data_IF_242159651565
#
_entry.id   IF_242159651565
#
_cell.length_a   1.000
_cell.length_b   1.000
_cell.length_c   1.000
_cell.angle_alpha   90.00
_cell.angle_beta   90.00
_cell.angle_gamma   90.00
#
_symmetry.space_group_name_H-M   'P 1'
#
loop_
_entity.id
_entity.type
_entity.pdbx_description
1 polymer ?
#
# COMPACT_ATOMS: atom_id res chain seq x y z
N UNK A 1 -7.89 -67.79 41.52
CA UNK A 1 -7.24 -66.23 42.07
C UNK A 1 -5.66 -65.78 41.86
N UNK A 2 -6.16 -64.89 40.17
CA UNK A 2 -4.64 -64.48 40.11
C UNK A 2 -5.17 -63.23 39.63
N UNK A 3 -4.16 -62.23 40.56
CA UNK A 3 -3.81 -60.72 40.53
C UNK A 3 -3.58 -60.60 38.95
N UNK A 4 -4.21 -59.88 38.69
CA UNK A 4 -4.17 -59.02 37.16
C UNK A 4 -3.31 -58.09 37.11
N UNK A 5 -2.24 -58.08 35.63
CA UNK A 5 -1.09 -57.51 35.63
C UNK A 5 -2.07 -56.10 34.46
N UNK A 6 -1.35 -54.68 35.02
CA UNK A 6 -0.95 -53.39 34.26
C UNK A 6 -1.43 -53.96 32.71
N UNK A 7 -1.72 -53.28 32.25
CA UNK A 7 -1.43 -52.72 30.81
C UNK A 7 -0.41 -51.88 30.26
N UNK A 8 0.63 -52.15 30.01
CA UNK A 8 1.54 -51.07 29.34
C UNK A 8 0.82 -50.47 27.63
N UNK A 9 0.73 -49.35 27.53
CA UNK A 9 0.22 -48.80 25.82
C UNK A 9 1.42 -49.00 25.66
N UNK A 10 2.05 -49.16 24.58
CA UNK A 10 2.86 -49.16 23.28
C UNK A 10 2.49 -47.92 22.75
N UNK A 11 3.23 -47.08 22.67
CA UNK A 11 3.48 -45.96 21.50
C UNK A 11 3.46 -46.25 20.14
N UNK A 12 3.17 -46.01 19.50
CA UNK A 12 2.72 -46.52 17.97
C UNK A 12 3.01 -44.73 18.03
N UNK A 13 4.41 -44.92 16.99
CA UNK A 13 4.65 -43.27 16.74
C UNK A 13 4.79 -43.48 15.29
N UNK A 14 3.25 -43.20 14.60
CA UNK A 14 2.82 -42.74 13.21
C UNK A 14 4.18 -41.79 12.64
N UNK A 15 4.75 -42.41 12.17
CA UNK A 15 5.91 -41.78 11.15
C UNK A 15 5.21 -41.41 9.81
N UNK A 16 3.80 -40.74 9.50
CA UNK A 16 3.39 -40.04 8.73
C UNK A 16 3.28 -38.93 8.65
N UNK A 17 4.15 -38.36 8.07
CA UNK A 17 4.46 -37.22 6.87
C UNK A 17 3.62 -37.13 5.85
N UNK A 18 2.34 -37.05 6.39
CA UNK A 18 1.47 -36.67 4.75
C UNK A 18 2.02 -35.56 4.00
N UNK A 19 2.20 -36.08 2.79
CA UNK A 19 2.47 -35.42 1.71
C UNK A 19 1.06 -34.41 1.27
N UNK A 20 -0.17 -34.42 2.18
CA UNK A 20 -1.11 -34.20 1.51
C UNK A 20 -1.74 -33.10 2.06
N UNK A 21 -0.92 -32.12 3.57
CA UNK A 21 -1.36 -31.13 3.58
C UNK A 21 -0.79 -30.21 2.70
N UNK A 22 -1.68 -29.40 2.13
CA UNK A 22 -1.60 -28.11 1.38
C UNK A 22 -0.98 -26.91 2.32
N UNK A 23 -0.04 -26.78 1.98
CA UNK A 23 0.99 -25.18 2.89
C UNK A 23 -0.23 -24.69 3.57
N UNK A 24 -0.39 -24.68 4.87
CA UNK A 24 -1.33 -24.20 5.48
C UNK A 24 -0.95 -22.43 5.86
N UNK A 25 0.42 -22.38 6.26
CA UNK A 25 1.08 -20.94 5.79
C UNK A 25 1.28 -20.63 4.06
N UNK A 26 0.48 -19.71 3.68
CA UNK A 26 1.04 -19.75 2.37
C UNK A 26 2.12 -19.14 1.77
N UNK A 27 2.72 -18.26 2.84
CA UNK A 27 4.08 -17.46 2.22
C UNK A 27 5.88 -18.08 2.77
N UNK A 28 5.53 -19.76 3.39
CA UNK A 28 6.25 -20.43 3.63
C UNK A 28 6.80 -21.06 1.98
N UNK A 29 7.79 -20.69 1.63
CA UNK A 29 7.94 -21.01 0.35
C UNK A 29 9.41 -22.15 -0.10
N UNK A 30 9.81 -21.71 -0.76
CA UNK A 30 11.61 -22.49 -0.87
C UNK A 30 11.99 -22.57 0.32
N UNK A 31 12.38 -23.99 1.05
CA UNK A 31 13.91 -23.83 2.02
C UNK A 31 14.95 -23.75 1.12
N UNK A 32 15.99 -22.23 1.68
CA UNK A 32 16.87 -21.89 0.68
C UNK A 32 18.23 -22.83 1.51
N UNK A 33 17.83 -21.98 2.94
CA UNK A 33 18.82 -22.12 4.08
C UNK A 33 18.39 -23.10 5.30
N UNK A 34 18.73 -23.61 6.21
CA UNK A 34 17.80 -24.18 7.55
C UNK A 34 19.38 -24.67 8.43
N UNK A 35 19.23 -23.93 9.08
CA UNK A 35 19.77 -24.83 10.54
C UNK A 35 18.66 -24.51 11.93
N UNK A 36 18.21 -25.54 12.62
CA UNK A 36 17.04 -26.42 13.21
C UNK A 36 17.48 -25.16 14.52
N UNK A 37 16.83 -24.47 15.50
CA UNK A 37 16.27 -24.05 16.28
C UNK A 37 17.50 -22.52 16.02
N UNK A 38 18.21 -22.23 14.95
CA UNK A 38 19.24 -20.99 14.65
C UNK A 38 18.75 -20.20 13.66
N UNK A 39 18.10 -20.78 12.53
CA UNK A 39 18.22 -19.61 11.43
C UNK A 39 16.99 -20.16 10.19
N UNK A 40 16.30 -19.44 9.57
CA UNK A 40 15.51 -20.39 7.64
C UNK A 40 15.83 -19.05 7.21
N UNK A 41 15.90 -19.67 5.92
CA UNK A 41 15.95 -18.79 4.91
C UNK A 41 14.98 -19.17 3.96
N UNK A 42 13.92 -18.48 3.65
CA UNK A 42 13.07 -18.81 2.73
C UNK A 42 12.75 -17.99 1.63
N UNK A 43 12.63 -18.94 0.24
CA UNK A 43 12.53 -18.01 -1.19
C UNK A 43 10.86 -18.19 -1.44
N UNK A 44 10.35 -17.01 -1.90
CA UNK A 44 9.02 -17.06 -1.89
C UNK A 44 8.91 -15.80 -3.21
N UNK A 45 8.17 -15.97 -4.86
CA UNK A 45 7.97 -15.55 -5.33
C UNK A 45 6.37 -14.41 -5.20
N UNK A 46 6.65 -13.13 -5.14
CA UNK A 46 5.44 -12.30 -5.26
C UNK A 46 4.93 -12.49 -6.46
N UNK A 47 3.74 -12.97 -6.54
CA UNK A 47 3.19 -12.95 -7.89
C UNK A 47 1.64 -12.72 -8.05
N UNK A 48 1.03 -11.67 -9.23
CA UNK A 48 -0.25 -11.00 -9.18
C UNK A 48 -1.09 -12.13 -9.71
N UNK A 49 -1.10 -13.38 -10.44
CA UNK A 49 -1.55 -14.18 -10.38
C UNK A 49 -1.60 -15.15 -9.26
N UNK A 50 -0.97 -15.29 -7.92
CA UNK A 50 -1.00 -15.88 -7.13
C UNK A 50 -1.18 -15.26 -5.86
N UNK A 51 -0.84 -14.23 -5.37
CA UNK A 51 -1.53 -13.13 -4.55
C UNK A 51 -2.48 -11.90 -4.93
N UNK A 52 -3.58 -12.64 -5.25
CA UNK A 52 -4.86 -11.48 -5.52
C UNK A 52 -4.73 -10.27 -5.09
N UNK A 53 -4.51 -10.03 -3.83
CA UNK A 53 -4.70 -9.27 -3.03
C UNK A 53 -3.65 -7.93 -3.42
N UNK A 54 -2.79 -8.27 -4.29
CA UNK A 54 -1.75 -7.06 -4.96
C UNK A 54 -2.49 -6.65 -5.75
N UNK A 55 -3.58 -7.21 -6.71
CA UNK A 55 -4.47 -6.02 -7.40
C UNK A 55 -5.25 -5.11 -7.25
N UNK A 56 -5.41 -5.52 -5.79
CA UNK A 56 -6.60 -4.45 -5.05
C UNK A 56 -5.60 -3.35 -3.98
N UNK A 57 -4.17 -3.48 -4.18
CA UNK A 57 -2.62 -2.56 -3.53
C UNK A 57 -2.39 -1.64 -4.63
N UNK A 58 -2.70 -1.16 -5.73
CA UNK A 58 -2.25 -0.08 -6.85
C UNK A 58 -2.15 1.50 -6.72
N UNK A 59 -0.62 1.66 -6.30
CA UNK A 59 -0.65 2.93 -6.31
C UNK A 59 -1.13 3.81 -7.29
N UNK A 60 -0.99 3.38 -8.69
CA UNK A 60 -1.64 4.65 -9.88
C UNK A 60 -2.95 3.99 -10.43
N UNK A 61 -3.70 4.88 -10.21
CA UNK A 61 -5.68 5.14 -10.96
C UNK A 61 -5.01 4.18 -12.32
N UNK A 62 -4.87 3.90 -13.22
CA UNK A 62 -4.80 3.47 -14.61
C UNK A 62 -5.39 2.40 -14.99
N UNK A 63 -5.98 1.37 -14.18
CA UNK A 63 -6.16 0.11 -14.26
C UNK A 63 -7.50 -0.21 -15.82
N UNK A 64 -7.93 0.91 -16.37
CA UNK A 64 -8.72 1.21 -17.16
C UNK A 64 -8.01 1.25 -18.33
N UNK A 65 -6.80 1.74 -18.47
CA UNK A 65 -6.32 1.82 -19.32
C UNK A 65 -5.08 1.54 -19.50
N UNK A 66 -4.33 0.45 -18.88
CA UNK A 66 -3.19 -0.09 -18.54
C UNK A 66 -3.29 -1.87 -17.84
N UNK A 67 -2.71 -2.26 -18.60
CA UNK A 67 -2.36 -3.45 -17.39
C UNK A 67 -1.78 -3.41 -16.04
N UNK A 68 -2.84 -4.06 -15.02
CA UNK A 68 -2.71 -4.49 -14.01
C UNK A 68 -1.53 -3.79 -12.80
N UNK A 69 -0.44 -4.60 -13.82
CA UNK A 69 1.28 -4.94 -13.53
C UNK A 69 1.95 -3.25 -13.71
N UNK A 70 1.38 -2.42 -14.53
CA UNK A 70 1.61 -1.19 -14.88
C UNK A 70 1.39 0.08 -13.99
N UNK A 71 -0.15 -0.53 -13.24
CA UNK A 71 -0.48 0.32 -11.71
C UNK A 71 0.07 0.43 -10.58
N UNK A 72 1.47 0.17 -11.00
CA UNK A 72 2.48 -0.09 -9.69
C UNK A 72 1.92 -0.87 -8.21
N UNK A 73 1.30 -2.09 -8.58
CA UNK A 73 1.40 -2.79 -7.23
C UNK A 73 2.68 -2.97 -6.42
N UNK A 74 1.80 -2.57 -5.05
CA UNK A 74 2.64 -2.78 -4.30
C UNK A 74 2.74 -4.53 -3.13
N UNK A 75 3.34 -4.70 -2.46
CA UNK A 75 3.28 -5.88 -0.97
C UNK A 75 2.66 -4.29 -0.33
N UNK A 76 1.62 -4.61 0.70
CA UNK A 76 0.96 -3.75 2.00
C UNK A 76 2.36 -4.02 3.06
N UNK A 77 2.53 -2.85 3.56
CA UNK A 77 3.86 -3.71 5.39
C UNK A 77 2.55 -4.79 6.03
N UNK A 78 1.73 -4.55 5.74
CA UNK A 78 1.15 -5.40 6.76
C UNK A 78 1.01 -6.89 6.26
N UNK A 79 0.69 -7.09 5.16
CA UNK A 79 1.16 -8.71 3.89
C UNK A 79 2.26 -8.99 4.60
N UNK A 80 3.72 -7.97 4.06
CA UNK A 80 5.31 -7.90 4.89
C UNK A 80 5.37 -8.43 6.16
N UNK A 81 4.24 -8.13 7.37
CA UNK A 81 4.73 -8.56 8.55
C UNK A 81 3.91 -10.00 8.82
N UNK A 82 2.82 -10.75 7.63
CA UNK A 82 2.39 -11.61 7.82
C UNK A 82 3.68 -12.83 7.72
N UNK A 83 4.59 -12.89 5.96
CA UNK A 83 5.25 -13.53 5.43
C UNK A 83 6.57 -13.48 6.88
N UNK A 84 6.73 -12.31 7.22
CA UNK A 84 7.93 -12.24 8.12
C UNK A 84 7.33 -13.48 8.99
N UNK A 85 6.30 -13.43 9.79
CA UNK A 85 5.34 -14.21 10.78
C UNK A 85 5.24 -15.72 10.64
N UNK A 86 5.55 -15.89 9.51
CA UNK A 86 5.31 -17.15 9.05
C UNK A 86 7.09 -17.82 9.02
N UNK A 87 7.65 -17.09 8.23
CA UNK A 87 8.97 -17.79 8.27
C UNK A 87 9.99 -17.76 9.77
N UNK A 88 9.28 -16.37 10.80
CA UNK A 88 9.63 -16.58 12.01
C UNK A 88 8.98 -18.36 12.96
N UNK A 89 7.89 -18.58 12.49
CA UNK A 89 6.90 -19.54 13.16
C UNK A 89 7.44 -21.09 13.01
N UNK A 90 8.25 -20.70 11.86
CA UNK A 90 9.44 -21.92 11.59
C UNK A 90 10.39 -22.67 12.29
N UNK A 91 10.67 -21.23 13.29
CA UNK A 91 11.59 -21.27 14.38
C UNK A 91 11.15 -21.22 15.61
N UNK A 92 9.36 -21.54 15.71
CA UNK A 92 9.04 -21.11 16.71
C UNK A 92 8.05 -22.64 17.39
N UNK A 93 8.49 -23.70 16.99
CA UNK A 93 7.06 -24.52 17.05
C UNK A 93 6.73 -24.95 18.58
N UNK A 94 5.04 -25.15 18.41
CA UNK A 94 4.51 -24.77 20.37
C UNK A 94 4.57 -23.92 20.60
N UNK A 95 4.82 -22.58 20.02
CA UNK A 95 4.28 -21.33 20.31
C UNK A 95 3.71 -20.49 19.57
N UNK A 96 2.64 -19.52 20.17
CA UNK A 96 1.87 -18.34 19.37
C UNK A 96 2.48 -17.36 18.79
N UNK A 97 2.22 -16.71 17.96
CA UNK A 97 2.68 -15.11 17.27
C UNK A 97 1.61 -14.54 18.45
N UNK A 98 2.51 -13.43 19.35
CA UNK A 98 2.01 -12.93 20.43
C UNK A 98 2.36 -11.25 20.07
N UNK A 99 3.28 -10.93 18.75
CA UNK A 99 3.66 -9.64 18.50
C UNK A 99 4.67 -9.52 17.87
N UNK A 100 4.93 -8.10 17.53
CA UNK A 100 5.96 -7.26 16.03
C UNK A 100 6.63 -6.22 17.27
N UNK A 101 8.18 -6.41 17.45
CA UNK A 101 8.98 -5.39 17.35
C UNK A 101 9.90 -4.46 16.47
N UNK A 102 10.06 -3.57 16.39
CA UNK A 102 10.99 -3.19 15.40
C UNK A 102 11.03 -3.01 13.99
N UNK A 103 9.63 -3.19 13.94
CA UNK A 103 9.33 -2.61 12.45
C UNK A 103 9.61 -1.36 11.80
N UNK A 104 10.10 -1.61 10.82
CA UNK A 104 11.17 -0.98 9.55
C UNK A 104 10.96 -1.23 8.03
N UNK A 105 9.70 -0.47 7.62
CA UNK A 105 9.94 -0.56 6.02
C UNK A 105 10.35 0.77 5.35
N UNK A 106 11.94 0.03 4.98
CA UNK A 106 13.18 0.91 4.38
C UNK A 106 13.12 0.60 3.12
N UNK A 107 12.64 0.09 2.29
CA UNK A 107 12.35 0.32 1.13
C UNK A 107 11.00 -0.44 0.46
N UNK A 108 10.27 0.22 -0.85
CA UNK A 108 9.19 -0.43 -1.29
C UNK A 108 9.28 -1.79 -1.62
N UNK A 109 8.71 -2.88 -1.83
CA UNK A 109 8.44 -4.30 -2.71
C UNK A 109 6.97 -3.89 -3.69
N UNK A 110 7.79 -3.52 -4.51
CA UNK A 110 6.43 -2.99 -5.77
C UNK A 110 6.76 -3.89 -7.24
N UNK A 111 6.13 -4.17 -7.54
CA UNK A 111 5.66 -5.04 -9.26
C UNK A 111 5.85 -3.84 -9.99
N UNK A 112 6.81 -3.80 -10.57
CA UNK A 112 7.07 -2.38 -11.82
C UNK A 112 7.36 -2.60 -13.02
N UNK A 113 5.77 -2.94 -13.84
CA UNK A 113 5.82 -3.84 -14.54
C UNK A 113 6.28 -5.23 -15.07
N UNK A 114 5.81 -5.69 -13.72
CA UNK A 114 6.32 -6.84 -14.00
C UNK A 114 5.25 -7.62 -13.12
N UNK A 115 4.91 -8.77 -13.28
CA UNK A 115 3.79 -9.84 -12.82
C UNK A 115 4.40 -10.53 -11.42
N UNK A 116 5.87 -10.60 -11.88
CA UNK A 116 6.25 -11.82 -10.92
C UNK A 116 7.39 -11.09 -10.12
N UNK A 117 7.85 -11.51 -8.21
CA UNK A 117 8.83 -10.57 -7.79
C UNK A 117 9.30 -11.69 -6.96
N UNK A 118 10.80 -12.17 -6.94
CA UNK A 118 11.50 -12.72 -6.34
C UNK A 118 11.80 -11.97 -5.00
N UNK A 119 11.74 -12.79 -3.53
CA UNK A 119 11.74 -12.66 -2.51
C UNK A 119 12.74 -13.15 -1.40
N UNK A 120 12.96 -12.43 -0.50
CA UNK A 120 13.44 -13.67 0.16
C UNK A 120 13.55 -13.48 1.86
N UNK A 121 12.88 -14.32 2.46
CA UNK A 121 12.80 -14.05 3.66
C UNK A 121 13.83 -14.85 4.79
N UNK A 122 14.95 -13.80 5.46
CA UNK A 122 15.38 -14.46 6.65
C UNK A 122 15.51 -14.27 7.79
N UNK A 123 14.92 -15.27 8.79
CA UNK A 123 14.56 -15.10 10.40
C UNK A 123 15.71 -16.16 10.72
N UNK A 124 15.65 -15.55 11.84
CA UNK A 124 17.05 -15.50 13.05
C UNK A 124 16.52 -15.54 14.38
N UNK A 125 17.04 -16.65 14.98
CA UNK A 125 16.46 -16.65 16.33
C UNK A 125 17.40 -15.47 16.84
N UNK A 126 17.22 -15.03 18.52
CA UNK A 126 17.94 -14.04 18.82
C UNK A 126 17.70 -14.26 20.22
N UNK A 127 16.84 -14.43 20.94
CA UNK A 127 16.72 -14.71 22.70
C UNK A 127 15.80 -15.31 22.98
N UNK A 128 15.64 -16.29 23.95
CA UNK A 128 13.82 -16.96 24.37
C UNK A 128 14.58 -16.20 26.41
N UNK A 129 13.23 -15.48 26.49
CA UNK A 129 12.92 -15.00 27.56
C UNK A 129 11.79 -16.29 28.59
N UNK A 130 12.78 -16.54 29.45
CA UNK A 130 12.29 -18.00 30.16
C UNK A 130 11.59 -17.31 31.42
N UNK A 131 11.32 -16.24 31.81
CA UNK A 131 10.06 -15.57 32.83
C UNK A 131 8.96 -15.04 31.94
N UNK A 132 8.83 -14.69 30.73
CA UNK A 132 7.69 -14.70 29.68
C UNK A 132 7.73 -15.62 29.03
N UNK A 133 8.18 -16.92 28.64
CA UNK A 133 7.69 -17.62 28.53
C UNK A 133 7.77 -17.65 26.88
N UNK A 134 8.61 -16.81 26.38
CA UNK A 134 8.48 -16.02 24.86
C UNK A 134 9.88 -16.09 24.02
N UNK A 135 9.45 -16.16 22.69
CA UNK A 135 10.91 -16.73 21.93
C UNK A 135 10.70 -15.04 20.97
N UNK A 136 11.95 -14.84 20.95
CA UNK A 136 12.48 -13.31 19.87
C UNK A 136 13.29 -13.78 18.80
N UNK A 137 12.46 -13.72 17.67
CA UNK A 137 13.39 -14.03 16.09
C UNK A 137 13.22 -12.77 15.28
N UNK A 138 14.56 -12.59 14.69
CA UNK A 138 14.80 -11.42 14.16
C UNK A 138 14.43 -12.11 12.66
N UNK A 139 13.52 -10.98 11.50
CA UNK A 139 13.10 -11.26 10.77
C UNK A 139 13.88 -10.28 9.91
N UNK A 140 14.35 -10.43 8.48
CA UNK A 140 14.47 -9.54 7.15
C UNK A 140 14.03 -10.08 5.58
N UNK A 141 13.53 -9.27 5.36
CA UNK A 141 12.67 -9.45 4.18
C UNK A 141 13.57 -8.51 2.71
N UNK A 142 13.73 -9.40 2.20
CA UNK A 142 15.10 -8.93 0.78
C UNK A 142 14.41 -8.97 -0.55
N UNK A 143 14.02 -8.21 -1.51
CA UNK A 143 13.32 -8.31 -3.28
C UNK A 143 14.89 -8.49 -3.77
N UNK A 144 14.81 -9.28 -4.36
CA UNK A 144 15.43 -9.74 -5.45
C UNK A 144 16.79 -8.35 -6.38
N UNK A 145 18.05 -8.30 -6.53
CA UNK A 145 18.27 -6.64 -6.89
C UNK A 145 19.08 -6.23 -5.86
N UNK A 146 18.91 -6.14 -4.37
CA UNK A 146 18.93 -5.61 -3.57
C UNK A 146 19.82 -5.89 -2.23
N UNK A 147 21.01 -5.51 -1.67
CA UNK A 147 21.38 -5.45 -0.67
C UNK A 147 21.49 -5.59 0.93
N UNK A 148 20.06 -4.76 0.63
CA UNK A 148 19.84 -4.14 2.00
C UNK A 148 18.09 -4.68 2.19
N UNK A 149 17.83 -5.16 3.34
CA UNK A 149 16.18 -5.38 3.81
C UNK A 149 14.99 -4.55 3.48
N UNK A 150 14.33 -4.86 2.68
CA UNK A 150 13.15 -3.86 2.67
C UNK A 150 12.67 -3.88 4.04
N UNK A 151 12.21 -4.64 4.21
CA UNK A 151 11.54 -4.76 5.75
C UNK A 151 12.28 -5.51 7.03
N UNK A 152 12.10 -5.13 7.84
CA UNK A 152 13.00 -6.26 8.76
C UNK A 152 11.89 -5.47 10.34
N UNK A 153 11.68 -6.52 11.45
CA UNK A 153 11.01 -6.60 12.44
C UNK A 153 11.92 -7.99 13.40
N UNK A 154 11.19 -7.82 14.39
CA UNK A 154 11.56 -8.84 15.43
C UNK A 154 10.12 -9.27 15.95
N UNK A 155 9.73 -10.36 15.31
CA UNK A 155 8.72 -11.40 15.55
C UNK A 155 8.84 -11.97 17.07
N UNK A 156 7.83 -11.77 17.82
CA UNK A 156 7.80 -12.04 18.86
C UNK A 156 6.47 -13.58 19.35
N UNK A 157 6.82 -14.96 19.44
CA UNK A 157 6.35 -16.29 19.64
C UNK A 157 6.05 -16.29 21.21
N UNK A 158 4.90 -17.02 21.89
CA UNK A 158 5.01 -16.90 23.54
C UNK A 158 3.78 -18.65 23.75
N UNK A 159 3.48 -18.91 24.82
CA UNK A 159 2.77 -19.53 25.10
C UNK A 159 1.53 -19.04 26.24
N UNK A 160 1.57 -17.62 26.17
CA UNK A 160 0.90 -16.34 27.02
C UNK A 160 1.13 -15.24 26.63
N UNK A 161 0.02 -14.57 25.98
CA UNK A 161 0.08 -12.99 25.77
C UNK A 161 0.86 -12.41 26.92
N UNK A 162 1.74 -11.69 26.20
CA UNK A 162 2.21 -9.89 27.30
C UNK A 162 1.53 -8.91 27.10
N UNK A 163 0.76 -8.46 28.52
CA UNK A 163 1.00 -7.37 29.01
C UNK A 163 1.82 -6.44 29.16
N UNK A 164 2.22 -5.71 28.26
CA UNK A 164 3.55 -4.97 28.22
C UNK A 164 3.49 -3.61 27.48
N UNK A 165 2.29 -3.65 26.74
CA UNK A 165 2.03 -2.19 25.63
C UNK A 165 0.79 -1.65 26.82
N UNK A 166 1.36 -0.10 27.37
CA UNK A 166 0.47 0.12 28.26
C UNK A 166 0.40 1.66 27.49
N UNK A 167 -1.15 1.67 26.88
CA UNK A 167 -1.85 2.94 25.64
C UNK A 167 -2.72 3.95 26.92
N UNK A 168 -2.70 5.00 26.87
CA UNK A 168 -3.58 5.31 27.20
C UNK A 168 -4.13 6.64 26.52
N UNK A 169 -5.89 6.25 25.60
CA UNK A 169 -6.30 6.91 25.42
C UNK A 169 -7.29 7.85 25.68
N UNK A 170 -7.46 9.36 25.30
CA UNK A 170 -8.19 10.68 26.05
C UNK A 170 -9.14 10.61 25.18
N UNK A 171 -9.98 11.66 25.35
CA UNK A 171 -11.36 12.16 24.38
C UNK A 171 -10.75 12.79 23.45
N UNK A 172 -11.62 12.39 22.52
CA UNK A 172 -11.55 13.16 21.29
C UNK A 172 -11.45 15.12 21.40
N UNK A 173 -10.61 15.71 20.81
CA UNK A 173 -10.63 17.13 20.82
C UNK A 173 -11.27 17.79 19.83
N UNK A 174 -12.27 18.46 20.07
CA UNK A 174 -13.59 18.61 18.63
C UNK A 174 -13.87 17.96 18.00
N UNK A 175 -14.50 16.51 18.49
CA UNK A 175 -15.10 15.71 17.58
C UNK A 175 -15.42 16.01 16.60
N UNK A 176 -15.51 15.57 15.42
CA UNK A 176 -16.67 15.99 14.30
C UNK A 176 -17.15 14.32 13.32
N UNK A 177 -17.91 14.44 12.46
CA UNK A 177 -18.22 13.28 11.56
C UNK A 177 -17.01 13.96 10.42
N UNK A 178 -16.96 12.54 9.83
CA UNK A 178 -16.18 12.20 8.77
C UNK A 178 -16.92 13.54 7.48
N UNK A 179 -16.09 14.19 6.55
CA UNK A 179 -17.26 15.22 5.97
C UNK A 179 -17.60 14.43 4.75
N UNK A 180 -17.85 13.60 4.49
CA UNK A 180 -17.48 12.34 3.40
C UNK A 180 -18.00 10.80 3.76
N UNK A 181 -18.76 9.83 3.29
CA UNK A 181 -19.14 8.79 3.68
C UNK A 181 -17.91 7.69 3.71
N UNK A 182 -18.03 6.31 3.96
CA UNK A 182 -16.67 5.69 4.09
C UNK A 182 -16.90 4.79 2.53
N UNK A 183 -18.14 4.80 1.91
CA UNK A 183 -17.89 4.68 0.48
C UNK A 183 -17.22 5.26 -0.69
N UNK A 184 -17.55 6.50 -0.20
CA UNK A 184 -16.38 7.89 -0.47
C UNK A 184 -15.32 7.91 -0.90
N UNK A 185 -14.99 7.55 0.63
CA UNK A 185 -13.58 7.31 0.65
C UNK A 185 -12.97 6.02 -0.32
N UNK A 186 -13.50 5.31 -0.46
CA UNK A 186 -13.01 3.91 -1.61
C UNK A 186 -13.27 5.12 -3.14
N UNK A 187 -14.94 5.07 -3.43
CA UNK A 187 -15.35 5.00 -4.92
C UNK A 187 -14.72 6.03 -5.14
N UNK A 188 -14.15 7.37 -5.07
CA UNK A 188 -13.81 8.47 -4.61
C UNK A 188 -11.80 8.64 -4.77
N UNK A 189 -11.91 7.19 -5.09
CA UNK A 189 -9.89 7.22 -4.43
C UNK A 189 -9.47 7.77 -3.62
N UNK A 190 -9.69 8.36 -2.51
CA UNK A 190 -9.07 9.04 -1.20
C UNK A 190 -8.09 7.79 -0.44
N UNK A 191 -8.68 7.07 -1.03
CA UNK A 191 -8.00 5.35 -0.80
C UNK A 191 -8.15 4.03 -2.16
N UNK A 192 -6.77 4.48 -2.24
CA UNK A 192 -6.43 3.56 -3.52
C UNK A 192 -6.65 1.84 -3.27
N UNK A 193 -6.86 1.27 -2.28
CA UNK A 193 -7.04 -0.04 -1.87
C UNK A 193 -8.43 -0.52 -2.61
N UNK A 194 -8.60 -1.38 -3.75
CA UNK A 194 -9.61 -2.35 -3.92
C UNK A 194 -10.44 -3.12 -3.23
N UNK A 195 -11.07 -4.03 -3.63
CA UNK A 195 -12.69 -5.19 -2.59
C UNK A 195 -12.14 -5.80 -1.58
N UNK A 196 -10.70 -6.96 -1.84
CA UNK A 196 -9.91 -7.14 -0.71
C UNK A 196 -9.71 -6.83 0.28
N UNK A 197 -9.23 -5.03 0.12
CA UNK A 197 -8.78 -4.54 1.75
C UNK A 197 -9.49 -3.25 1.74
N UNK A 198 -10.99 -3.40 1.60
CA UNK A 198 -11.87 -2.00 1.82
C UNK A 198 -12.23 -2.36 3.30
N UNK A 199 -11.69 -2.48 4.36
CA UNK A 199 -11.79 -2.84 5.53
C UNK A 199 -12.63 -2.01 6.50
N UNK A 200 -12.78 -0.57 6.05
CA UNK A 200 -13.30 0.21 6.81
C UNK A 200 -14.77 -0.11 7.12
N UNK A 201 -15.62 0.21 8.13
CA UNK A 201 -17.15 -0.30 7.87
C UNK A 201 -17.65 1.00 8.16
N UNK A 202 -17.00 2.00 9.24
CA UNK A 202 -17.40 3.34 10.16
C UNK A 202 -16.12 4.32 10.19
N UNK A 203 -16.74 5.07 10.56
CA UNK A 203 -15.66 6.44 11.04
C UNK A 203 -17.29 7.11 11.76
N UNK A 204 -17.01 6.78 12.90
CA UNK A 204 -18.03 7.54 14.12
C UNK A 204 -17.22 9.31 14.36
N UNK A 205 -16.30 9.31 14.59
CA UNK A 205 -15.87 10.83 14.95
C UNK A 205 -14.16 10.78 14.54
N UNK A 206 -14.00 11.81 14.30
CA UNK A 206 -12.22 12.27 13.77
C UNK A 206 -12.08 13.35 14.75
N UNK A 207 -11.08 13.34 15.58
CA UNK A 207 -11.01 14.64 16.65
C UNK A 207 -9.35 15.18 16.12
N UNK A 208 -8.76 16.50 16.53
CA UNK A 208 -7.64 16.87 16.63
C UNK A 208 -6.43 15.50 17.40
N UNK A 209 -6.95 15.10 17.57
CA UNK A 209 -5.62 14.20 18.48
C UNK A 209 -6.38 12.83 17.91
N UNK A 210 -7.20 12.22 17.18
CA UNK A 210 -7.52 10.79 17.28
C UNK A 210 -8.50 10.93 16.38
N UNK A 211 -9.14 9.47 16.22
CA UNK A 211 -10.34 9.03 16.03
C UNK A 211 -10.78 7.76 16.40
N UNK A 212 -12.32 7.64 16.41
CA UNK A 212 -13.03 6.18 16.47
C UNK A 212 -13.49 5.34 15.65
N UNK A 213 -13.06 4.33 15.31
CA UNK A 213 -13.82 3.49 13.63
C UNK A 213 -14.09 2.39 14.26
N UNK A 214 -15.06 1.79 13.09
CA UNK A 214 -14.94 -0.26 13.05
C UNK A 214 -13.65 -0.69 11.50
N UNK A 215 -13.77 -1.18 12.18
CA UNK A 215 -12.83 -2.31 10.86
C UNK A 215 -13.37 -3.51 10.91
N UNK A 216 -14.08 -3.83 9.79
CA UNK A 216 -14.19 -5.39 9.24
C UNK A 216 -12.80 -6.00 9.37
N UNK A 217 -13.09 -7.62 10.19
CA UNK A 217 -12.17 -8.12 9.97
C UNK A 217 -12.96 -9.20 9.09
N UNK A 218 -12.62 -9.24 7.74
CA UNK A 218 -12.97 -10.19 6.97
C UNK A 218 -12.70 -11.80 6.75
N UNK A 219 -13.37 -12.38 6.32
CA UNK A 219 -12.36 -14.20 5.78
C UNK A 219 -11.85 -13.91 4.26
N UNK A 220 -10.53 -14.33 4.41
CA UNK A 220 -9.46 -14.89 4.11
C UNK A 220 -9.21 -15.36 2.75
N UNK A 221 -10.49 -15.89 2.28
CA UNK A 221 -10.82 -16.89 1.09
C UNK A 221 -10.94 -15.59 0.22
N UNK A 222 -9.63 -16.16 -1.29
CA UNK A 222 -9.82 -15.16 -2.18
C UNK A 222 -8.20 -14.04 -2.02
N UNK A 223 -7.43 -14.33 -1.20
CA UNK A 223 -6.19 -13.67 -1.02
C UNK A 223 -5.50 -14.49 -1.96
N UNK A 224 -5.32 -15.68 -1.99
CA UNK A 224 -4.42 -16.38 -2.75
C UNK A 224 -5.15 -17.14 -4.00
N UNK A 225 -4.74 -17.18 -4.97
CA UNK A 225 -5.48 -18.16 -5.90
C UNK A 225 -4.93 -19.33 -5.57
N UNK A 226 -4.09 -20.46 -4.59
CA UNK A 226 -3.88 -21.73 -4.40
C UNK A 226 -4.53 -22.04 -3.38
N UNK A 227 -4.86 -21.10 -2.53
CA UNK A 227 -5.98 -21.78 -1.25
C UNK A 227 -7.12 -20.72 -0.76
N UNK A 228 -8.10 -21.48 -0.29
CA UNK A 228 -9.56 -20.60 0.22
C UNK A 228 -9.00 -20.23 0.96
N UNK A 229 -8.60 -20.95 2.11
CA UNK A 229 -8.39 -21.50 3.81
C UNK A 229 -6.66 -21.02 3.98
N UNK A 230 -6.46 -20.23 3.79
CA UNK A 230 -4.89 -19.72 4.05
C UNK A 230 -4.81 -19.59 6.08
N UNK A 231 -4.11 -20.46 6.46
CA UNK A 231 -3.65 -20.30 7.87
C UNK A 231 -2.63 -18.82 8.18
N UNK A 232 -3.31 -17.70 8.32
CA UNK A 232 -2.72 -16.38 8.70
C UNK A 232 -2.77 -16.29 9.70
N UNK A 233 -1.36 -16.09 10.30
CA UNK A 233 -0.99 -15.53 11.79
C UNK A 233 -2.07 -14.15 12.32
N UNK A 234 -2.02 -12.98 11.48
CA UNK A 234 -2.36 -11.57 11.88
C UNK A 234 -3.39 -11.32 10.86
N UNK A 235 -4.28 -11.79 10.03
CA UNK A 235 -4.69 -11.13 9.41
C UNK A 235 -4.69 -9.51 8.37
N UNK A 236 -3.81 -9.81 7.60
CA UNK A 236 -3.05 -8.58 6.86
C UNK A 236 -4.21 -7.50 6.03
N UNK A 237 -5.06 -7.97 5.22
CA UNK A 237 -6.18 -7.00 5.34
C UNK A 237 -6.88 -6.35 5.87
N UNK A 238 -7.20 -6.90 7.64
CA UNK A 238 -7.31 -6.17 8.89
C UNK A 238 -6.67 -5.05 9.27
N UNK A 239 -5.03 -5.37 8.96
CA UNK A 239 -3.65 -4.58 9.72
C UNK A 239 -3.67 -3.68 8.58
N UNK A 240 -4.12 -3.98 7.02
CA UNK A 240 -4.17 -2.65 6.31
C UNK A 240 -5.23 -1.72 6.41
N UNK A 241 -6.37 -2.33 6.99
CA UNK A 241 -7.50 -1.43 7.01
C UNK A 241 -7.80 -0.48 8.05
N UNK A 242 -6.43 -0.78 9.46
CA UNK A 242 -6.11 0.39 10.54
C UNK A 242 -5.23 1.16 9.85
N UNK A 243 -4.45 0.82 9.16
CA UNK A 243 -3.61 1.76 7.92
C UNK A 243 -3.99 2.90 7.61
N UNK A 244 -5.39 2.42 6.91
CA UNK A 244 -6.07 3.14 6.27
C UNK A 244 -7.33 4.51 7.15
N UNK A 245 -7.33 4.04 7.82
CA UNK A 245 -7.66 4.98 8.81
C UNK A 245 -7.15 6.58 8.98
N UNK A 246 -5.52 6.45 8.71
CA UNK A 246 -5.10 7.63 8.50
C UNK A 246 -5.93 8.59 7.55
N UNK A 247 -6.04 8.16 6.63
CA UNK A 247 -6.51 8.65 5.37
C UNK A 247 -7.61 9.60 6.26
N UNK A 248 -8.57 9.16 6.90
CA UNK A 248 -9.63 9.85 7.30
C UNK A 248 -9.61 10.91 8.16
N UNK A 249 -8.06 10.83 8.76
CA UNK A 249 -7.80 11.40 9.88
C UNK A 249 -7.07 12.62 9.17
N UNK A 250 -6.83 12.35 7.80
CA UNK A 250 -6.08 13.71 7.08
C UNK A 250 -6.75 14.27 5.86
N UNK A 251 -8.01 13.88 5.40
CA UNK A 251 -8.85 14.22 4.55
C UNK A 251 -8.84 15.61 4.39
N UNK A 252 -8.72 16.05 5.47
CA UNK A 252 -9.51 17.40 5.17
C UNK A 252 -7.62 18.62 5.32
N UNK A 253 -6.71 17.94 5.21
CA UNK A 253 -5.31 18.20 5.06
C UNK A 253 -4.60 18.35 3.57
N UNK A 254 -3.58 19.12 3.50
CA UNK A 254 -3.12 19.26 2.37
C UNK A 254 -1.69 18.13 2.74
N UNK A 255 -2.17 17.08 2.60
CA UNK A 255 -0.57 16.14 2.94
C UNK A 255 -1.14 14.79 2.78
N UNK A 256 -0.85 13.68 1.99
CA UNK A 256 -1.09 12.23 2.37
C UNK A 256 0.27 11.72 3.74
N UNK A 257 -0.16 10.74 4.05
CA UNK A 257 1.16 9.81 4.63
C UNK A 257 0.94 8.12 4.21
N UNK A 258 2.63 7.51 4.10
CA UNK A 258 2.42 6.23 4.10
C UNK A 258 3.28 5.29 5.26
N UNK A 259 3.20 4.61 5.82
CA UNK A 259 3.53 3.82 6.80
C UNK A 259 5.19 3.55 6.67
N UNK A 260 6.10 3.81 7.42
CA UNK A 260 7.73 3.49 7.23
C UNK A 260 7.78 3.14 8.66
N UNK A 261 7.22 2.26 9.72
CA UNK A 261 7.79 1.57 10.82
C UNK A 261 6.58 1.65 12.31
N UNK A 262 6.58 0.33 12.84
CA UNK A 262 6.08 0.47 14.10
C UNK A 262 7.19 -0.33 15.41
N UNK A 263 6.52 0.70 16.27
CA UNK A 263 7.25 0.22 17.32
C UNK A 263 7.07 -1.31 18.27
N UNK A 264 6.00 -1.38 18.11
CA UNK A 264 5.38 -2.55 18.98
C UNK A 264 3.76 -2.32 18.26
N UNK A 265 3.99 -4.03 18.31
CA UNK A 265 2.06 -4.86 17.88
C UNK A 265 2.32 -5.90 19.02
N UNK A 266 1.08 -5.73 20.30
CA UNK A 266 1.00 -7.07 20.77
C UNK A 266 -0.54 -7.75 20.86
N UNK A 267 -0.50 -8.91 20.91
CA UNK A 267 -2.03 -9.48 20.92
C UNK A 267 -2.27 -10.07 21.84
N UNK A 268 -3.53 -10.10 22.53
CA UNK A 268 -4.14 -10.27 24.19
C UNK A 268 -4.87 -11.51 24.21
N UNK A 269 -5.54 -11.78 22.74
CA UNK A 269 -6.11 -13.01 22.62
C UNK A 269 -6.19 -14.18 21.28
N UNK A 270 -6.87 -15.08 21.27
CA UNK A 270 -7.03 -15.31 19.97
C UNK A 270 -7.68 -14.44 18.76
N UNK A 271 -7.75 -14.47 17.33
CA UNK A 271 -8.22 -13.83 16.43
C UNK A 271 -9.63 -13.71 16.78
N UNK A 272 -10.38 -12.61 16.80
CA UNK A 272 -11.42 -12.47 16.79
C UNK A 272 -12.44 -13.49 15.45
N UNK A 273 -13.78 -13.42 16.07
CA UNK A 273 -14.58 -14.41 15.58
C UNK A 273 -14.32 -13.36 14.08
N UNK A 274 -14.37 -13.88 12.67
CA UNK A 274 -14.40 -13.27 11.31
C UNK A 274 -15.67 -13.14 10.82
N UNK A 275 -15.48 -12.21 9.98
CA UNK A 275 -16.72 -11.01 9.64
C UNK A 275 -18.15 -10.25 10.93
N UNK A 276 -16.66 -9.46 11.30
CA UNK A 276 -17.49 -8.92 12.18
C UNK A 276 -16.46 -7.25 12.13
N UNK A 277 -17.11 -6.40 12.58
CA UNK A 277 -16.74 -5.33 12.79
C UNK A 277 -16.72 -4.64 14.15
N UNK A 278 -15.08 -4.44 14.33
CA UNK A 278 -14.03 -4.67 15.37
C UNK A 278 -13.74 -3.05 15.54
N UNK A 279 -14.35 -2.31 16.90
CA UNK A 279 -14.00 -0.60 17.26
C UNK A 279 -12.25 -0.99 17.41
N UNK A 280 -12.25 -0.02 16.80
CA UNK A 280 -10.92 0.83 16.82
C UNK A 280 -10.72 2.25 17.58
N UNK A 281 -9.60 2.39 18.40
CA UNK A 281 -9.36 3.86 19.04
C UNK A 281 -7.94 4.31 18.21
N UNK A 282 -8.01 5.42 17.62
CA UNK A 282 -6.78 5.46 17.29
C UNK A 282 -6.70 6.94 17.64
N UNK A 283 -4.95 7.33 18.21
CA UNK A 283 -4.83 8.26 18.54
C UNK A 283 -3.23 8.82 18.42
N UNK A 284 -3.13 10.03 17.47
CA UNK A 284 -1.69 11.02 17.45
C UNK A 284 -1.06 11.03 18.49
N UNK A 285 0.06 10.13 18.65
CA UNK A 285 1.15 9.78 20.00
C UNK A 285 1.93 11.03 19.71
N UNK A 286 2.44 11.43 18.23
CA UNK A 286 3.29 12.42 17.66
C UNK A 286 3.05 13.03 16.68
N UNK A 287 3.30 14.27 15.99
CA UNK A 287 3.93 14.44 14.75
C UNK A 287 5.00 15.51 14.71
N UNK A 288 5.91 15.30 14.24
CA UNK A 288 7.40 16.25 13.97
C UNK A 288 7.52 16.50 12.46
N UNK A 289 7.86 17.39 12.03
CA UNK A 289 8.46 17.72 10.59
C UNK A 289 7.41 17.08 9.45
N UNK A 290 8.25 16.24 9.07
CA UNK A 290 7.67 14.78 7.86
C UNK A 290 7.21 13.81 8.49
N UNK A 291 7.33 13.58 9.76
CA UNK A 291 6.75 12.07 10.22
C UNK A 291 5.30 12.35 11.40
N UNK A 292 4.40 11.72 11.15
CA UNK A 292 3.37 11.53 11.83
C UNK A 292 3.12 9.80 12.81
N UNK A 293 3.25 9.82 14.13
CA UNK A 293 3.57 8.75 14.58
C UNK A 293 1.84 7.95 15.21
N UNK A 294 1.40 7.11 15.70
CA UNK A 294 -0.41 6.90 15.62
C UNK A 294 -0.13 5.34 16.65
N UNK A 295 -1.39 5.55 17.94
CA UNK A 295 -1.32 4.33 18.91
C UNK A 295 -2.51 4.00 18.51
N UNK A 296 -2.71 2.71 18.40
CA UNK A 296 -3.92 1.53 18.29
C UNK A 296 -4.11 1.00 19.18
N UNK A 297 -5.52 1.18 19.36
CA UNK A 297 -6.42 -0.13 20.10
C UNK A 297 -7.88 -0.76 19.57
N UNK A 298 -7.70 -2.11 19.36
CA UNK A 298 -8.68 -2.58 18.90
C UNK A 298 -9.33 -3.58 20.00
N UNK A 299 -10.79 -3.87 19.91
CA UNK A 299 -11.32 -4.39 20.30
C UNK A 299 -11.65 -5.87 19.91
N UNK A 300 -12.42 -6.96 20.76
CA UNK A 300 -12.24 -8.12 20.19
C UNK A 300 -13.94 -8.54 19.39
N UNK A 301 -14.65 -7.72 19.29
CA UNK A 301 -16.35 -7.20 19.73
C UNK A 301 -17.04 -8.09 20.96
N UNK A 302 -15.88 -7.96 21.99
CA UNK A 302 -16.82 -8.36 23.35
C UNK A 302 -16.40 -7.49 24.24
N UNK A 303 -16.18 -6.31 24.19
CA UNK A 303 -15.14 -5.55 25.17
C UNK A 303 -13.93 -5.68 25.65
N UNK A 304 -13.02 -6.49 25.22
CA UNK A 304 -11.80 -6.72 25.37
C UNK A 304 -10.64 -5.92 24.33
N UNK A 305 -9.46 -6.08 24.80
CA UNK A 305 -8.72 -5.51 23.72
C UNK A 305 -8.31 -7.01 23.14
N UNK A 306 -7.97 -6.53 21.54
CA UNK A 306 -7.35 -7.96 20.92
C UNK A 306 -6.14 -7.50 20.67
N UNK A 307 -5.66 -6.25 20.15
CA UNK A 307 -4.37 -5.55 19.69
C UNK A 307 -4.01 -4.51 19.94
N UNK A 308 -2.94 -4.32 20.46
CA UNK A 308 -2.66 -3.04 20.92
C UNK A 308 -1.13 -2.45 19.88
N UNK A 309 -0.96 -1.19 19.06
CA UNK A 309 -0.14 -0.87 18.42
C UNK A 309 0.38 0.65 18.68
N UNK A 310 1.43 0.15 18.97
CA UNK A 310 2.46 1.39 19.75
C UNK A 310 3.33 2.39 18.70
N UNK A 311 3.11 3.57 18.59
CA UNK A 311 3.90 4.02 17.66
C UNK A 311 3.84 3.84 15.98
N UNK A 312 2.86 3.37 15.86
CA UNK A 312 2.28 3.35 13.97
C UNK A 312 2.99 4.59 13.50
N UNK A 313 4.38 4.03 12.29
CA UNK A 313 4.97 5.63 11.76
C UNK A 313 4.65 5.78 10.64
N UNK A 314 4.51 7.29 10.07
CA UNK A 314 4.06 7.54 9.03
C UNK A 314 5.11 8.55 8.23
N UNK A 315 5.29 8.49 6.94
CA UNK A 315 5.80 9.67 6.24
C UNK A 315 4.99 10.61 5.76
N UNK A 316 4.89 12.01 5.75
CA UNK A 316 4.21 12.89 5.27
C UNK A 316 4.76 13.55 3.84
N UNK A 317 3.57 13.36 3.14
CA UNK A 317 3.85 13.91 1.71
C UNK A 317 3.14 15.46 1.24
N UNK A 318 3.33 16.21 1.00
CA UNK A 318 2.76 17.72 0.37
C UNK A 318 2.09 17.71 -1.02
N UNK A 319 1.14 17.85 -0.85
CA UNK A 319 0.58 18.20 -2.13
C UNK A 319 -0.35 19.51 -2.28
N UNK A 320 -0.43 20.31 -3.22
CA UNK A 320 -1.39 21.29 -3.84
C UNK A 320 -2.68 20.76 -3.96
N UNK A 321 -3.88 21.04 -3.36
CA UNK A 321 -4.80 20.46 -3.73
C UNK A 321 -5.51 19.75 -5.40
N UNK A 322 -4.98 20.89 -6.25
CA UNK A 322 -5.04 20.41 -7.43
C UNK A 322 -3.86 19.22 -7.77
N UNK A 323 -3.34 18.94 -7.55
CA UNK A 323 -2.46 17.35 -7.27
C UNK A 323 -2.93 16.36 -6.68
N UNK A 324 -3.20 16.33 -5.77
CA UNK A 324 -3.89 15.55 -4.31
C UNK A 324 -5.16 15.31 -5.87
N UNK A 325 -5.99 16.17 -6.11
CA UNK A 325 -7.23 15.84 -7.28
C UNK A 325 -6.50 14.94 -8.33
N UNK A 326 -5.82 15.39 -9.28
CA UNK A 326 -5.65 14.65 -10.68
C UNK A 326 -4.60 13.47 -9.76
N UNK A 327 -3.92 13.16 -9.05
CA UNK A 327 -3.51 11.77 -8.47
C UNK A 327 -4.54 11.05 -8.43
N UNK A 328 -5.25 11.40 -7.21
CA UNK A 328 -6.91 10.36 -7.00
C UNK A 328 -7.59 10.23 -8.25
N UNK A 329 -8.08 10.89 -9.02
CA UNK A 329 -9.02 11.17 -10.53
C UNK A 329 -8.20 11.33 -11.62
N UNK A 330 -7.07 11.15 -12.56
CA UNK A 330 -6.46 11.53 -13.61
C UNK A 330 -7.44 12.11 -14.62
N UNK A 331 -8.34 11.04 -14.61
CA UNK A 331 -9.57 11.32 -16.04
C UNK A 331 -10.70 12.08 -15.34
N UNK A 332 -10.96 12.55 -14.14
CA UNK A 332 -11.56 13.69 -14.25
C UNK A 332 -10.84 15.31 -13.64
N UNK A 333 -9.93 15.41 -13.17
CA UNK A 333 -9.13 16.58 -12.88
C UNK A 333 -8.11 17.00 -13.78
N UNK A 334 -7.48 17.85 -13.75
CA UNK A 334 -6.45 18.74 -14.57
C UNK A 334 -5.25 19.01 -13.01
N UNK A 335 -4.13 18.94 -13.73
CA UNK A 335 -3.17 18.99 -12.83
C UNK A 335 -2.24 20.86 -12.99
N UNK A 336 -2.55 21.03 -14.49
CA UNK A 336 -2.40 22.39 -14.53
C UNK A 336 -3.31 23.44 -14.57
N UNK A 337 -3.35 24.88 -14.44
CA UNK A 337 -4.39 25.85 -14.51
C UNK A 337 -4.52 26.16 -15.77
N UNK A 338 -5.65 26.28 -16.51
CA UNK A 338 -6.39 27.01 -17.63
C UNK A 338 -6.07 28.30 -17.61
N UNK A 339 -5.54 29.43 -18.31
CA UNK A 339 -5.19 30.54 -18.36
C UNK A 339 -6.36 31.09 -19.44
N UNK A 340 -6.44 32.35 -19.69
CA UNK A 340 -7.69 33.07 -20.67
C UNK A 340 -7.02 32.61 -21.79
N UNK A 341 -7.62 32.23 -22.84
CA UNK A 341 -7.85 32.06 -24.01
C UNK A 341 -6.90 33.14 -25.21
N UNK A 342 -5.64 33.00 -25.79
CA UNK A 342 -5.55 34.13 -26.40
C UNK A 342 -6.26 34.15 -27.85
N UNK A 343 -7.23 33.28 -28.03
CA UNK A 343 -8.04 33.02 -28.99
C UNK A 343 -9.28 32.33 -28.82
N UNK A 344 -10.04 32.27 -29.64
CA UNK A 344 -11.13 31.52 -29.76
C UNK A 344 -10.96 30.11 -29.90
N UNK A 345 -10.14 29.84 -31.01
CA UNK A 345 -9.63 28.35 -30.87
C UNK A 345 -8.26 27.66 -30.69
N UNK A 346 -7.90 28.31 -29.20
CA UNK A 346 -6.75 28.06 -28.47
C UNK A 346 -7.27 27.67 -27.35
N UNK A 347 -6.29 26.66 -26.89
CA UNK A 347 -6.91 26.08 -25.20
C UNK A 347 -5.29 26.51 -24.28
N UNK A 348 -5.30 27.44 -23.26
CA UNK A 348 -4.02 27.67 -22.97
C UNK A 348 -4.03 27.04 -21.21
N UNK A 349 -2.81 26.41 -21.17
CA UNK A 349 -2.84 25.95 -19.93
C UNK A 349 -1.37 26.27 -19.64
N UNK A 350 -1.03 26.24 -17.93
CA UNK A 350 0.25 26.46 -17.38
C UNK A 350 0.05 25.71 -15.83
N UNK A 351 1.46 25.35 -15.78
CA UNK A 351 1.86 24.86 -14.31
C UNK A 351 3.12 25.11 -14.28
N UNK A 352 2.86 25.20 -12.55
CA UNK A 352 4.11 25.93 -12.14
C UNK A 352 5.09 24.35 -11.40
N UNK A 353 6.91 24.55 -12.00
CA UNK A 353 7.43 23.99 -11.27
C UNK A 353 7.50 23.63 -9.91
N UNK A 354 6.67 24.06 -8.73
CA UNK A 354 6.73 23.74 -7.73
C UNK A 354 6.10 22.78 -7.14
N UNK A 355 4.86 22.44 -8.07
CA UNK A 355 3.71 21.18 -8.12
C UNK A 355 4.66 19.67 -7.97
N UNK A 356 5.80 19.70 -8.50
CA UNK A 356 6.80 18.57 -8.15
C UNK A 356 7.70 18.36 -6.45
N UNK A 357 6.95 19.54 -5.65
CA UNK A 357 6.97 19.37 -4.59
C UNK A 357 6.48 18.05 -3.53
N UNK A 358 7.44 17.17 -3.37
CA UNK A 358 7.43 16.30 -3.00
C UNK A 358 6.53 14.95 -3.25
N UNK A 359 6.32 15.48 -4.83
CA UNK A 359 6.15 13.96 -5.43
C UNK A 359 7.30 13.08 -6.17
N UNK A 360 6.76 12.07 -5.65
CA UNK A 360 7.79 10.95 -6.67
C UNK A 360 7.94 11.08 -8.07
N UNK A 361 8.42 11.46 -8.76
CA UNK A 361 8.49 11.58 -10.27
C UNK A 361 8.13 10.22 -11.70
N UNK A 362 8.67 8.81 -10.86
CA UNK A 362 7.98 7.77 -11.43
C UNK A 362 6.59 7.87 -11.23
N UNK A 363 6.17 8.05 -9.73
CA UNK A 363 4.86 7.50 -10.07
C UNK A 363 4.04 8.58 -10.53
N UNK A 364 4.26 9.79 -10.75
CA UNK A 364 3.77 10.89 -11.41
C UNK A 364 3.62 10.21 -13.33
N UNK A 365 5.14 9.96 -13.11
CA UNK A 365 5.33 9.14 -15.23
C UNK A 365 4.20 8.84 -15.36
N UNK A 366 4.35 7.25 -14.23
CA UNK A 366 3.19 6.01 -14.57
C UNK A 366 1.54 6.66 -14.65
N UNK A 367 1.59 7.67 -13.74
CA UNK A 367 -0.16 8.44 -14.00
C UNK A 367 -0.27 9.02 -15.33
N UNK A 368 0.77 9.75 -15.94
CA UNK A 368 0.37 10.56 -17.47
C UNK A 368 1.03 10.26 -18.63
N UNK A 369 2.23 9.13 -18.46
CA UNK A 369 2.83 9.11 -19.81
C UNK A 369 2.08 7.39 -20.46
N UNK A 370 1.73 7.83 -21.49
CA UNK A 370 1.22 6.60 -22.73
C UNK A 370 2.50 5.31 -22.53
N UNK A 371 1.89 4.35 -22.84
CA UNK A 371 3.12 3.25 -22.65
C UNK A 371 4.62 3.72 -23.44
N UNK A 372 4.58 4.08 -24.58
CA UNK A 372 5.54 5.04 -25.22
C UNK A 372 6.03 6.05 -24.71
N UNK A 373 5.47 6.88 -23.93
CA UNK A 373 6.12 7.88 -23.92
C UNK A 373 7.06 7.33 -22.33
N UNK A 374 6.20 6.30 -21.86
CA UNK A 374 6.67 5.86 -20.14
C UNK A 374 8.30 5.30 -20.62
N UNK A 375 8.08 4.61 -22.12
CA UNK A 375 9.09 3.88 -22.73
C UNK A 375 10.51 4.56 -22.87
N UNK A 376 10.50 5.62 -23.13
CA UNK A 376 11.57 6.89 -23.64
C UNK A 376 11.22 7.64 -22.18
N UNK A 377 10.80 7.86 -21.30
CA UNK A 377 10.90 8.17 -20.19
C UNK A 377 12.16 7.52 -19.24
N UNK A 378 12.23 5.77 -19.46
CA UNK A 378 13.00 5.29 -18.46
C UNK A 378 14.62 5.16 -19.62
N UNK A 379 14.21 5.68 -20.27
CA UNK A 379 15.86 6.03 -21.21
C UNK A 379 16.36 7.46 -20.75
N UNK A 380 15.40 8.34 -19.91
CA UNK A 380 15.89 9.74 -19.78
C UNK A 380 17.17 9.27 -18.42
N UNK A 381 18.21 9.68 -18.54
CA UNK A 381 18.82 9.65 -17.34
C UNK A 381 18.48 10.33 -15.92
N UNK A 382 18.20 9.63 -14.68
CA UNK A 382 17.78 9.72 -13.47
C UNK A 382 18.53 11.06 -12.89
N UNK A 383 17.28 11.90 -12.49
CA UNK A 383 17.68 12.63 -11.75
C UNK A 383 18.57 14.31 -12.41
N UNK A 384 18.34 14.40 -14.21
CA UNK A 384 18.70 14.98 -14.46
C UNK A 384 17.60 16.62 -14.55
N UNK A 385 17.87 17.25 -14.43
CA UNK A 385 16.81 18.97 -14.03
C UNK A 385 15.98 18.64 -15.73
N UNK A 386 16.16 18.10 -16.48
CA UNK A 386 15.56 17.82 -18.14
C UNK A 386 14.55 17.03 -17.96
N UNK A 387 14.27 16.18 -17.11
CA UNK A 387 13.37 14.64 -16.81
C UNK A 387 12.09 15.39 -15.98
N UNK A 388 12.38 16.39 -15.20
CA UNK A 388 11.13 17.09 -14.85
C UNK A 388 10.95 18.01 -15.57
N UNK A 389 11.48 18.67 -16.62
CA UNK A 389 10.65 19.74 -17.16
C UNK A 389 10.13 19.02 -18.71
N UNK A 390 10.96 17.99 -18.64
CA UNK A 390 10.38 16.98 -19.63
C UNK A 390 8.57 16.54 -19.27
N UNK A 391 9.05 15.59 -18.15
CA UNK A 391 7.31 15.53 -17.53
C UNK A 391 6.62 16.09 -17.50
N UNK A 392 6.89 17.50 -16.59
CA UNK A 392 6.08 18.84 -16.80
C UNK A 392 5.39 19.02 -18.56
N UNK A 393 6.42 19.04 -19.01
CA UNK A 393 6.00 19.94 -20.36
C UNK A 393 4.87 18.62 -21.24
N UNK A 394 5.24 17.25 -20.69
CA UNK A 394 3.75 15.77 -21.16
C UNK A 394 2.86 16.39 -20.23
N UNK A 395 2.67 16.77 -19.01
CA UNK A 395 1.30 17.10 -18.14
C UNK A 395 0.94 17.95 -18.59
N UNK A 396 1.68 19.17 -18.70
CA UNK A 396 0.40 20.83 -19.11
C UNK A 396 -0.10 20.50 -20.83
N UNK A 397 0.51 19.86 -21.71
CA UNK A 397 0.23 19.71 -22.31
C UNK A 397 -0.70 18.26 -23.00
N UNK A 398 -0.67 17.40 -22.29
CA UNK A 398 -1.90 16.68 -22.18
C UNK A 398 -3.15 17.49 -21.43
N UNK A 399 -2.96 18.16 -20.37
CA UNK A 399 -4.19 18.62 -19.51
C UNK A 399 -4.70 20.00 -21.07
N UNK A 400 -4.16 20.27 -21.76
CA UNK A 400 -4.62 21.45 -22.62
C UNK A 400 -5.10 20.37 -23.91
N UNK A 401 -4.80 19.29 -24.22
CA UNK A 401 -5.29 18.55 -25.15
C UNK A 401 -6.89 18.12 -24.51
N UNK A 402 -6.61 17.42 -23.61
CA UNK A 402 -7.50 17.01 -22.81
C UNK A 402 -9.17 17.95 -22.93
N UNK A 403 -8.40 19.35 -22.56
CA UNK A 403 -9.22 20.34 -22.44
C UNK A 403 -9.89 20.38 -23.89
N UNK A 404 -9.42 20.85 -24.72
CA UNK A 404 -9.83 20.93 -25.87
C UNK A 404 -10.25 20.19 -26.46
N UNK A 405 -10.22 18.62 -26.52
CA UNK A 405 -11.11 17.31 -26.80
C UNK A 405 -12.83 17.63 -26.54
N UNK A 406 -12.82 17.78 -24.55
CA UNK A 406 -13.99 17.86 -24.54
C UNK A 406 -14.75 19.22 -24.75
N UNK A 407 -14.36 20.46 -25.25
CA UNK A 407 -14.82 21.45 -25.26
C UNK A 407 -14.84 21.82 -27.05
N UNK A 408 -14.28 21.07 -27.95
CA UNK A 408 -14.53 21.10 -29.34
C UNK A 408 -15.02 19.82 -30.20
N UNK A 409 -15.06 18.71 -29.50
CA UNK A 409 -15.91 17.64 -29.28
C UNK A 409 -16.94 17.01 -28.53
N UNK A 410 -17.69 16.06 -28.96
CA UNK A 410 -18.82 15.51 -28.62
C UNK A 410 -18.26 14.14 -27.24
N UNK A 411 -16.68 14.15 -26.89
CA UNK A 411 -16.19 13.40 -25.92
C UNK A 411 -15.87 13.65 -24.64
N UNK A 412 -16.38 12.81 -23.51
CA UNK A 412 -16.04 13.00 -22.39
C UNK A 412 -14.24 12.93 -22.05
N UNK A 413 -14.13 13.51 -20.81
CA UNK A 413 -12.54 13.47 -19.97
C UNK A 413 -11.82 12.40 -20.25
N UNK A 414 -10.68 12.25 -21.47
CA UNK A 414 -10.30 11.22 -21.25
C UNK A 414 -8.74 10.72 -20.26
N UNK A 415 -8.76 9.41 -19.81
CA UNK A 415 -7.52 9.84 -19.24
C UNK A 415 -6.15 10.24 -19.63
N UNK A 416 -5.35 10.72 -18.95
CA UNK A 416 -3.99 11.40 -19.60
C UNK A 416 -2.81 10.22 -19.64
N UNK A 417 -3.18 9.19 -19.17
CA UNK A 417 -2.14 7.97 -19.92
C UNK A 417 -2.52 6.99 -21.03
N UNK A 418 -4.22 7.55 -21.43
CA UNK A 418 -4.70 6.80 -22.44
C UNK A 418 -4.38 6.90 -24.36
N UNK A 419 -3.80 7.86 -24.77
CA UNK A 419 -3.33 9.06 -25.38
C UNK A 419 -1.92 8.79 -25.49
N UNK A 420 -0.79 8.90 -26.34
CA UNK A 420 0.73 9.61 -26.51
C UNK A 420 0.73 11.06 -26.85
N UNK A 421 1.97 11.62 -26.65
CA UNK A 421 2.04 12.66 -27.55
C UNK A 421 3.29 12.92 -28.54
N UNK A 422 3.37 12.63 -29.85
CA UNK A 422 4.33 12.23 -30.33
C UNK A 422 4.75 13.98 -30.73
N UNK A 423 5.96 13.76 -31.29
CA UNK A 423 6.87 14.97 -31.45
C UNK A 423 6.64 15.46 -32.68
N UNK A 424 6.26 16.18 -33.28
CA UNK A 424 6.51 16.23 -34.47
C UNK A 424 7.64 17.61 -34.73
N UNK A 425 8.12 18.31 -33.82
CA UNK A 425 8.92 19.49 -34.21
C UNK A 425 9.46 19.48 -32.37
N UNK A 426 10.55 20.69 -32.14
CA UNK A 426 11.02 20.97 -30.57
C UNK A 426 9.69 21.21 -30.28
N UNK A 427 9.09 20.85 -29.45
CA UNK A 427 8.21 21.12 -28.15
C UNK A 427 6.56 21.60 -28.66
N UNK A 428 6.81 21.00 -30.19
CA UNK A 428 5.37 20.76 -30.87
C UNK A 428 4.81 19.37 -30.58
N UNK A 429 3.38 18.92 -30.58
CA UNK A 429 3.10 18.01 -30.46
C UNK A 429 1.64 17.16 -31.25
N UNK A 430 2.09 16.16 -31.94
CA UNK A 430 0.70 15.95 -32.19
C UNK A 430 -0.45 14.53 -30.70
N UNK A 431 -1.41 14.71 -31.08
CA UNK A 431 -1.42 13.62 -29.92
C UNK A 431 -1.81 12.22 -31.13
N UNK A 432 -1.63 11.56 -30.19
CA UNK A 432 -1.97 9.62 -31.13
C UNK A 432 -2.42 8.89 -30.31
N UNK A 433 -2.97 7.26 -30.89
CA UNK A 433 -3.56 6.59 -29.85
C UNK A 433 -5.14 7.08 -28.95
N UNK A 434 -5.76 7.83 -30.17
CA UNK A 434 -6.95 8.83 -28.98
C UNK A 434 -7.30 7.19 -29.49
N UNK A 435 -8.87 6.48 -28.49
CA UNK A 435 -9.72 5.37 -28.73
C UNK A 435 -10.51 5.50 -29.84
N UNK A 436 -10.40 6.99 -30.82
CA UNK A 436 -11.40 6.84 -31.34
C UNK A 436 -11.08 7.87 -32.72
N UNK A 437 -11.53 8.42 -34.04
CA UNK A 437 -11.15 8.90 -35.14
C UNK A 437 -10.99 10.51 -34.71
N UNK A 438 -11.71 10.84 -33.75
CA UNK A 438 -11.36 12.24 -32.97
C UNK A 438 -10.40 13.06 -33.76
N UNK A 439 -11.10 14.53 -33.89
CA UNK A 439 -10.04 15.68 -34.54
C UNK A 439 -9.55 15.76 -33.37
N UNK A 440 -7.97 16.15 -33.33
CA UNK A 440 -6.96 16.15 -32.52
C UNK A 440 -6.39 17.27 -32.63
N UNK A 441 -6.30 18.39 -31.36
CA UNK A 441 -5.40 19.47 -31.52
C UNK A 441 -3.89 19.25 -31.78
N UNK A 442 -2.93 20.16 -32.63
CA UNK A 442 -1.71 20.03 -31.94
C UNK A 442 -1.38 20.93 -31.01
N UNK A 443 -0.45 20.41 -29.88
CA UNK A 443 -0.15 21.18 -28.66
C UNK A 443 1.44 21.80 -28.76
N UNK A 444 1.22 23.06 -28.64
CA UNK A 444 2.81 23.69 -28.62
C UNK A 444 3.09 24.40 -27.22
N UNK A 445 4.19 23.97 -26.72
CA UNK A 445 4.55 23.88 -25.17
C UNK A 445 6.06 25.00 -25.24
N UNK A 446 6.07 25.93 -24.03
CA UNK A 446 6.66 26.70 -23.97
C UNK A 446 7.38 26.62 -22.13
N UNK A 447 8.98 26.38 -21.98
CA UNK A 447 9.38 26.22 -20.64
C UNK A 447 9.69 27.41 -20.73
N UNK A 448 9.13 28.20 -19.25
CA UNK A 448 9.71 29.35 -18.62
C UNK A 448 11.01 29.10 -17.07
N UNK A 449 10.93 29.97 -16.58
CA UNK A 449 11.92 30.01 -15.39
C UNK A 449 11.35 29.30 -14.44
N UNK A 450 9.81 29.10 -14.40
CA UNK A 450 9.30 28.75 -13.05
C UNK A 450 8.21 28.08 -13.23
N UNK A 451 7.76 27.98 -14.37
CA UNK A 451 6.37 27.00 -15.25
C UNK A 451 6.71 26.84 -16.42
N UNK A 452 5.65 25.98 -17.10
CA UNK A 452 5.49 25.26 -18.66
C UNK A 452 4.16 25.77 -18.87
N UNK A 453 4.00 26.55 -20.16
CA UNK A 453 2.70 26.61 -20.69
C UNK A 453 2.85 25.65 -22.04
N UNK A 454 1.24 25.45 -22.31
CA UNK A 454 1.05 24.58 -23.31
C UNK A 454 -0.27 25.10 -23.84
N UNK A 455 -0.11 25.30 -25.54
CA UNK A 455 -1.64 25.90 -25.83
C UNK A 455 -1.51 24.83 -27.03
N UNK A 456 -3.14 24.32 -26.89
CA UNK A 456 -3.76 23.59 -27.80
C UNK A 456 -4.76 24.12 -29.14
N UNK A 457 -4.48 23.60 -30.23
CA UNK A 457 -5.28 24.57 -31.28
C UNK A 457 -5.13 23.56 -32.83
N UNK A 458 -6.37 23.32 -33.14
CA UNK A 458 -6.45 23.20 -34.33
C UNK A 458 -5.46 23.24 -35.33
N UNK A 459 -4.82 22.20 -36.16
CA UNK A 459 -3.96 22.30 -37.35
C UNK A 459 -4.46 23.12 -38.31
#
# INVERSE_FOLDING_TARGET
MHFGDIPTVETQRSTDFNENTAQRMPYVGDILEYQPDVMIKIGYTLDLDEDLYLKDHTLIHASEVRNISSCLPVLPMTFGLEMMGEAAACLAPGLGLIGFKNVTASNWVGLEDITTLPITLSARFQEDNSMQMSRKIKVELFKKGYDFPAMRCDVIFGKKYLLSVSLIFSELVTPQPLPISVEQLYSERFLFHGPLLQCISKIHAVGKNGLIAEVKLFKTDNLFRSTDTPELLTHPSFMDGLAQLMVAWFIDKEFNALPIGIDNIELYCPIPKLDQDLAVYLQISEQKYKTISVNLEIHDGKENVWMRIENWKYVIFRHCESMSNFLRLPEVFFASTKLPDSSENTITFEISKSILRDINIEWLARTILHKEELSIFKNIKENSPEIQDWLLQRLVAKDAARHWIITKTSHSMIHPASFALSTKKEKTFSITHIPDQTTTPTVVTKILKNSIIAIAQRE
#
